data_IF_282043472614
#
_entry.id   IF_282043472614
#
_cell.length_a   1.000
_cell.length_b   1.000
_cell.length_c   1.000
_cell.angle_alpha   90.00
_cell.angle_beta   90.00
_cell.angle_gamma   90.00
#
_symmetry.space_group_name_H-M   'P 1'
#
loop_
_entity.id
_entity.type
_entity.pdbx_description
1 polymer ?
#
# COMPACT_ATOMS: atom_id res chain seq x y z
N UNK A 1 -1.42 2.00 9.13
CA UNK A 1 -2.77 2.52 9.45
C UNK A 1 -3.84 2.03 9.54
N UNK A 2 -3.75 0.89 8.50
CA UNK A 2 -4.82 -0.22 8.87
C UNK A 2 -6.45 -0.10 8.54
N UNK A 3 -6.60 0.89 8.56
CA UNK A 3 -8.20 1.41 8.63
C UNK A 3 -8.90 1.30 7.30
N UNK A 4 -8.49 0.64 6.13
CA UNK A 4 -9.05 -0.12 5.26
C UNK A 4 -8.17 -1.25 4.88
N UNK A 5 -8.77 -2.32 4.66
CA UNK A 5 -7.71 -3.41 3.99
C UNK A 5 -8.64 -3.47 2.19
N UNK A 6 -8.67 -2.94 1.18
CA UNK A 6 -8.77 -3.04 0.21
C UNK A 6 -7.81 -3.27 -0.67
N UNK A 7 -7.62 -3.74 -2.04
CA UNK A 7 -6.65 -3.51 -3.34
C UNK A 7 -6.81 -2.19 -3.18
N UNK A 8 -5.57 -2.02 -4.22
CA UNK A 8 -5.35 -0.51 -4.70
C UNK A 8 -4.49 -1.28 -6.01
N UNK A 9 -4.65 -0.12 -6.86
CA UNK A 9 -4.34 -0.62 -8.41
C UNK A 9 -3.83 0.69 -8.91
N UNK A 10 -3.13 1.15 -9.29
CA UNK A 10 -2.69 2.05 -10.72
C UNK A 10 -2.81 1.66 -12.17
N UNK A 11 -3.85 2.46 -12.52
CA UNK A 11 -4.13 2.39 -13.94
C UNK A 11 -2.84 3.10 -14.75
N UNK A 12 -2.37 2.17 -15.07
CA UNK A 12 -0.95 2.70 -16.09
C UNK A 12 -0.99 2.47 -17.51
N UNK A 13 -1.64 3.92 -18.47
CA UNK A 13 -1.22 4.14 -19.75
C UNK A 13 -0.19 5.04 -20.40
N UNK A 14 0.27 4.99 -21.08
CA UNK A 14 1.52 5.41 -21.63
C UNK A 14 2.33 6.00 -20.45
N UNK A 15 2.47 5.08 -19.50
CA UNK A 15 3.39 5.58 -18.68
C UNK A 15 3.34 6.35 -17.61
N UNK A 16 2.32 6.93 -17.42
CA UNK A 16 1.88 8.11 -16.64
C UNK A 16 2.35 8.09 -15.15
N UNK A 17 2.05 7.17 -14.60
CA UNK A 17 2.38 6.61 -13.39
C UNK A 17 3.92 5.84 -12.89
N UNK A 18 4.62 5.65 -14.12
CA UNK A 18 6.07 5.55 -13.89
C UNK A 18 6.70 5.91 -12.96
N UNK A 19 6.67 7.64 -13.38
CA UNK A 19 7.46 8.14 -12.29
C UNK A 19 7.36 8.20 -10.93
N UNK A 20 5.96 8.11 -10.79
CA UNK A 20 5.51 8.00 -9.51
C UNK A 20 5.97 6.67 -8.86
N UNK A 21 5.57 5.47 -9.51
CA UNK A 21 6.21 3.98 -9.30
C UNK A 21 8.05 4.68 -8.82
N UNK A 22 8.68 5.15 -9.57
CA UNK A 22 10.30 5.42 -9.35
C UNK A 22 10.62 6.19 -7.91
N UNK A 23 9.43 7.07 -7.75
CA UNK A 23 9.48 7.80 -6.82
C UNK A 23 9.02 6.99 -5.21
N UNK A 24 8.15 5.87 -5.01
CA UNK A 24 7.61 5.54 -4.42
C UNK A 24 8.70 4.05 -4.25
N UNK A 25 9.56 3.72 -4.89
CA UNK A 25 10.74 2.41 -4.98
C UNK A 25 11.78 3.45 -4.52
N UNK A 26 12.05 4.50 -4.92
CA UNK A 26 13.20 5.20 -3.74
C UNK A 26 12.72 5.60 -2.61
N UNK A 27 11.72 5.80 -2.02
CA UNK A 27 11.09 6.18 -0.78
C UNK A 27 11.21 4.96 0.31
N UNK A 28 10.89 3.72 -0.66
CA UNK A 28 11.20 1.98 0.35
C UNK A 28 12.86 2.26 -0.05
N UNK A 29 13.80 2.48 -0.31
CA UNK A 29 15.07 2.12 -0.64
C UNK A 29 15.34 3.22 0.28
N UNK A 30 15.04 4.53 0.82
CA UNK A 30 16.05 5.60 1.45
C UNK A 30 15.08 5.03 2.89
N UNK A 31 14.56 4.20 2.99
CA UNK A 31 13.42 3.82 4.73
C UNK A 31 12.25 5.03 5.07
N UNK A 32 12.00 5.89 3.69
CA UNK A 32 10.84 6.43 4.69
C UNK A 32 9.75 5.82 4.20
N UNK A 33 9.12 4.57 3.10
CA UNK A 33 8.16 3.61 3.54
C UNK A 33 8.97 2.27 3.60
N UNK A 34 8.25 1.59 4.60
CA UNK A 34 8.70 0.13 4.82
C UNK A 34 8.20 -0.64 3.50
N UNK A 35 9.46 -1.62 3.43
CA UNK A 35 9.23 -2.34 2.34
C UNK A 35 8.16 -3.42 1.75
N UNK A 36 7.40 -3.86 3.25
CA UNK A 36 6.51 -4.09 3.35
C UNK A 36 5.05 -4.17 3.02
N UNK A 37 5.06 -3.04 2.64
CA UNK A 37 3.95 -2.08 1.79
C UNK A 37 4.35 -2.28 0.21
N UNK A 38 5.30 -2.58 -0.42
CA UNK A 38 5.54 -2.32 -1.08
C UNK A 38 4.14 -3.59 -2.76
N UNK A 39 3.73 -4.41 -1.64
CA UNK A 39 3.00 -5.21 -2.22
C UNK A 39 1.55 -4.39 -2.67
N UNK A 40 1.25 -3.68 -1.49
CA UNK A 40 -0.04 -2.70 -2.17
C UNK A 40 0.33 -1.69 -3.55
N UNK A 41 1.61 -1.74 -4.09
CA UNK A 41 1.68 -0.80 -5.14
C UNK A 41 1.41 -1.68 -6.59
N UNK A 42 0.50 -1.74 -6.80
CA UNK A 42 -0.27 -2.37 -8.01
C UNK A 42 0.03 -2.16 -9.19
N UNK A 43 0.18 -2.07 -10.24
CA UNK A 43 0.02 -1.55 -11.80
C UNK A 43 -0.98 -2.37 -12.45
N UNK A 44 -1.36 -1.61 -13.34
CA UNK A 44 -2.23 -2.61 -14.63
C UNK A 44 -2.28 -1.67 -15.93
N UNK A 45 -2.21 -2.00 -16.56
CA UNK A 45 -2.14 -1.34 -18.00
C UNK A 45 -3.05 -1.40 -18.87
N UNK A 46 -3.77 -2.45 -18.68
CA UNK A 46 -5.34 -2.23 -18.81
C UNK A 46 -6.53 -2.50 -18.17
N UNK A 47 -7.69 -2.37 -18.52
CA UNK A 47 -9.20 -2.18 -17.69
C UNK A 47 -9.47 -2.81 -17.17
N UNK A 48 -9.50 -4.31 -17.79
CA UNK A 48 -9.63 -5.78 -17.40
C UNK A 48 -8.78 -6.11 -16.30
N UNK A 49 -7.34 -5.81 -16.20
CA UNK A 49 -6.27 -6.01 -15.31
C UNK A 49 -6.72 -5.31 -13.93
N UNK A 50 -7.24 -3.71 -14.30
CA UNK A 50 -7.29 -3.08 -13.12
C UNK A 50 -8.65 -3.31 -12.04
N UNK A 51 -9.51 -4.02 -13.25
CA UNK A 51 -10.86 -4.29 -12.44
C UNK A 51 -10.56 -5.84 -11.62
N UNK A 52 -9.75 -6.44 -12.31
CA UNK A 52 -9.58 -7.72 -11.94
C UNK A 52 -8.94 -7.90 -10.08
N UNK A 53 -7.88 -6.99 -9.98
CA UNK A 53 -7.26 -6.24 -8.92
C UNK A 53 -7.99 -5.64 -8.15
N UNK A 54 -9.12 -4.29 -8.10
CA UNK A 54 -9.94 -3.63 -7.59
C UNK A 54 -10.64 -4.58 -7.17
N UNK A 55 -11.17 -5.59 -7.67
CA UNK A 55 -12.26 -7.03 -7.13
C UNK A 55 -11.66 -7.80 -6.67
N UNK A 56 -10.33 -7.78 -6.55
CA UNK A 56 -9.77 -9.27 -6.14
C UNK A 56 -9.37 -8.76 -3.96
N UNK A 57 -8.88 -10.34 -3.72
CA UNK A 57 -8.24 -10.21 -2.09
C UNK A 57 -7.54 -9.11 -2.29
N UNK A 58 -7.80 -8.17 -1.16
CA UNK A 58 -6.44 -7.17 -0.67
C UNK A 58 -5.14 -7.99 -0.34
N UNK A 59 -4.16 -7.55 -0.30
CA UNK A 59 -2.85 -8.04 0.10
C UNK A 59 -2.81 -7.95 1.28
N UNK A 60 -2.50 -9.41 2.05
CA UNK A 60 -2.13 -9.52 3.20
C UNK A 60 -0.86 -8.35 3.64
N UNK A 61 -0.86 -6.77 4.08
CA UNK A 61 0.26 -6.77 4.68
C UNK A 61 0.34 -6.23 6.47
N UNK A 62 1.26 -7.18 7.20
CA UNK A 62 1.23 -7.57 8.55
C UNK A 62 1.53 -6.09 9.45
N UNK A 63 1.21 -5.95 10.42
CA UNK A 63 1.21 -5.21 10.98
C UNK A 63 0.69 -4.02 10.75
N UNK A 64 -0.51 -3.31 9.52
CA UNK A 64 -1.11 -2.23 9.25
C UNK A 64 -2.02 -1.37 10.57
N UNK A 65 -2.62 -2.24 11.85
CA UNK A 65 -2.50 -1.24 12.86
C UNK A 65 -2.31 -2.04 14.62
N UNK A 66 -1.80 -3.18 13.96
CA UNK A 66 -1.44 -4.21 15.15
C UNK A 66 -0.27 -3.99 16.17
N UNK A 67 0.73 -3.18 15.48
CA UNK A 67 1.71 -2.41 16.35
C UNK A 67 1.14 -0.99 17.50
N UNK A 68 0.42 -0.17 17.20
CA UNK A 68 -0.28 0.51 18.05
C UNK A 68 -1.26 0.31 19.02
N UNK A 69 -0.03 -0.01 19.87
CA UNK A 69 -0.85 -0.20 21.90
C UNK A 69 -1.08 1.44 22.14
N UNK A 70 -1.52 1.98 21.42
CA UNK A 70 -2.15 3.30 21.74
C UNK A 70 -3.12 3.68 22.83
N UNK A 71 -3.83 2.21 23.54
CA UNK A 71 -4.23 2.28 24.53
C UNK A 71 -3.54 2.16 26.26
N UNK A 72 -2.04 1.98 25.54
CA UNK A 72 -1.67 1.88 27.12
C UNK A 72 -0.51 2.41 27.95
N UNK A 73 -1.17 4.12 27.67
CA UNK A 73 -0.42 5.13 28.66
C UNK A 73 -1.65 5.86 29.24
N UNK A 74 -2.67 5.50 29.41
CA UNK A 74 -3.24 5.80 30.93
C UNK A 74 -3.80 4.89 31.99
N UNK A 75 -2.64 4.29 32.83
CA UNK A 75 -2.28 4.05 34.07
C UNK A 75 -1.57 4.14 34.33
N UNK A 76 -1.14 4.92 35.48
CA UNK A 76 -1.75 5.41 36.70
C UNK A 76 -1.03 6.65 37.47
N UNK A 77 -1.73 7.30 38.24
CA UNK A 77 -1.51 8.60 39.21
C UNK A 77 -0.07 9.08 39.33
#
# INVERSE_FOLDING_TARGET
MGLIAKPVVFYNVADYFTPLMTALDHMIESGFVREKFRPMLRLATTSREAVDIATGPAPAVEGKLSDLDVTSKRSAL
#
